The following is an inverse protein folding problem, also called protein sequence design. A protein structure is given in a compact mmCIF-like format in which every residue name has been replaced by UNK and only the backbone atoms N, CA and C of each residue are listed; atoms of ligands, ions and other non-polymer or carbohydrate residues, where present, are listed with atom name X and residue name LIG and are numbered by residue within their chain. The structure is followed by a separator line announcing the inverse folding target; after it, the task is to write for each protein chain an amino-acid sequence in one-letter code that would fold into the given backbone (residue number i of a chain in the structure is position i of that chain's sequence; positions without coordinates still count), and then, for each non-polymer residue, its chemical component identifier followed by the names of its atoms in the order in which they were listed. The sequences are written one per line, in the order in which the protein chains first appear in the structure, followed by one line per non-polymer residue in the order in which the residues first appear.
data_IF_163173644585
#
_entry.id   IF_163173644585
#
_cell.length_a   1.000
_cell.length_b   1.000
_cell.length_c   1.000
_cell.angle_alpha   90.00
_cell.angle_beta   90.00
_cell.angle_gamma   90.00
#
_symmetry.space_group_name_H-M   'P 1'
#
loop_
_entity.id
_entity.type
_entity.pdbx_description
1 polymer ?
#
# COMPACT_ATOMS: atom_id res chain seq x y z
N UNK A 1 -0.60 -8.53 -23.65
CA UNK A 1 -1.73 -7.47 -22.59
C UNK A 1 -0.65 -7.36 -21.25
N UNK A 2 -0.43 -6.25 -20.90
CA UNK A 2 0.55 -5.55 -20.19
C UNK A 2 -0.16 -5.84 -18.83
N UNK A 3 -0.41 -6.84 -17.54
CA UNK A 3 -0.96 -6.84 -16.29
C UNK A 3 -1.06 -5.42 -15.80
N UNK A 4 -2.20 -4.60 -15.69
CA UNK A 4 -2.05 -3.34 -14.41
C UNK A 4 -1.98 -4.13 -13.14
N UNK A 5 -0.83 -3.69 -12.85
CA UNK A 5 -0.19 -4.35 -11.13
C UNK A 5 -0.85 -2.76 -10.34
N UNK A 6 -1.38 -2.78 -9.09
CA UNK A 6 -1.71 -2.03 -8.10
C UNK A 6 -1.13 -2.90 -6.67
N UNK A 7 -0.41 -1.83 -6.25
CA UNK A 7 0.04 -1.89 -4.93
C UNK A 7 -0.43 -1.03 -3.96
N UNK A 8 -0.61 -2.01 -2.85
CA UNK A 8 -1.47 -1.75 -1.36
C UNK A 8 -0.71 -1.90 -0.33
N UNK A 9 -0.32 -0.95 0.06
CA UNK A 9 0.47 -0.77 1.31
C UNK A 9 -0.32 -0.46 2.84
N UNK A 10 -0.10 -1.07 4.20
CA UNK A 10 -0.48 -0.68 5.22
C UNK A 10 0.21 -1.10 6.35
N UNK A 11 0.46 0.10 7.04
CA UNK A 11 1.07 0.27 8.62
C UNK A 11 -0.14 0.83 9.65
N UNK A 12 -0.05 -0.27 10.89
CA UNK A 12 -0.84 0.10 12.15
C UNK A 12 -0.61 1.61 13.16
N UNK A 13 0.58 1.31 12.99
CA UNK A 13 1.78 2.87 13.55
C UNK A 13 2.41 3.47 12.71
N UNK A 14 2.31 4.80 13.29
CA UNK A 14 3.32 5.65 13.13
C UNK A 14 5.11 4.98 12.71
N UNK A 15 5.34 4.12 13.40
CA UNK A 15 6.70 3.58 14.09
C UNK A 15 7.35 2.47 13.00
N UNK A 16 5.87 1.78 12.00
CA UNK A 16 6.43 0.97 11.11
C UNK A 16 6.72 1.28 9.85
N UNK A 17 7.58 0.49 9.17
CA UNK A 17 8.17 1.22 7.99
C UNK A 17 7.56 0.81 6.94
N UNK A 18 6.35 1.67 6.69
CA UNK A 18 6.10 2.03 5.04
C UNK A 18 6.73 2.25 4.05
N UNK A 19 8.19 2.82 4.29
CA UNK A 19 9.21 2.59 3.31
C UNK A 19 9.37 1.41 2.51
N UNK A 20 9.64 0.16 3.67
CA UNK A 20 10.01 -1.21 3.42
C UNK A 20 8.92 -2.19 2.36
N UNK A 21 7.48 -1.53 2.62
CA UNK A 21 6.56 -2.07 2.19
C UNK A 21 6.29 -1.35 0.60
N UNK A 22 6.72 -0.32 0.55
CA UNK A 22 6.87 0.36 -0.72
C UNK A 22 7.68 -0.10 -1.54
N UNK A 23 9.47 -0.15 -1.10
CA UNK A 23 10.23 -0.63 -1.69
C UNK A 23 9.90 -2.25 -2.50
N UNK A 24 9.48 -3.12 -1.85
CA UNK A 24 9.03 -4.48 -2.48
C UNK A 24 7.92 -4.32 -3.06
N UNK A 25 6.61 -3.20 -3.02
CA UNK A 25 5.95 -2.82 -4.21
C UNK A 25 6.55 -2.74 -5.88
N UNK A 26 7.17 -1.95 -5.68
CA UNK A 26 8.43 -1.27 -6.81
C UNK A 26 9.30 -2.25 -6.92
N UNK A 27 9.97 -3.40 -6.15
CA UNK A 27 10.35 -4.48 -6.57
C UNK A 27 9.50 -5.24 -7.44
N UNK A 28 8.46 -5.41 -7.39
CA UNK A 28 7.61 -6.13 -8.18
C UNK A 28 6.94 -5.35 -9.18
N UNK A 29 7.32 -4.44 -10.15
CA UNK A 29 6.71 -3.94 -11.10
C UNK A 29 5.89 -3.13 -10.73
N UNK A 30 5.32 -2.77 -9.92
CA UNK A 30 4.23 -1.75 -9.56
C UNK A 30 4.56 -0.23 -9.49
N UNK A 31 3.68 0.74 -10.42
CA UNK A 31 3.68 1.61 -10.92
C UNK A 31 3.71 2.50 -9.47
N UNK A 32 4.71 3.47 -9.08
CA UNK A 32 4.89 4.40 -7.59
C UNK A 32 3.39 4.78 -7.63
N UNK A 33 2.90 5.69 -8.38
CA UNK A 33 1.80 6.54 -9.14
C UNK A 33 0.23 4.96 -8.62
N UNK A 34 0.68 4.44 -8.39
CA UNK A 34 -0.70 3.15 -8.17
C UNK A 34 -0.24 2.58 -6.87
N UNK A 35 0.71 2.86 -6.04
CA UNK A 35 1.08 2.44 -4.79
C UNK A 35 -0.26 3.61 -3.98
N UNK A 36 -0.98 2.40 -3.36
CA UNK A 36 -1.69 3.16 -2.28
C UNK A 36 -1.03 2.39 -0.94
N UNK A 37 -1.28 3.56 0.28
CA UNK A 37 -0.84 3.38 1.45
C UNK A 37 -1.98 3.99 2.48
N UNK A 38 -2.43 2.82 3.62
CA UNK A 38 -2.86 3.36 4.68
C UNK A 38 -2.00 3.45 6.28
N UNK A 39 -2.29 4.61 6.77
CA UNK A 39 -1.43 5.13 8.24
C UNK A 39 -2.69 4.36 9.16
N UNK A 40 -2.29 4.31 10.17
CA UNK A 40 -2.95 4.39 11.37
C UNK A 40 -3.74 3.67 11.59
N UNK A 41 -3.98 2.55 10.54
CA UNK A 41 -5.65 1.58 10.87
C UNK A 41 -5.15 0.47 11.31
N UNK A 42 -5.34 -0.17 11.96
CA UNK A 42 -5.07 -1.39 12.88
C UNK A 42 -5.80 -2.30 11.73
N UNK A 43 -5.64 -3.82 12.06
CA UNK A 43 -5.78 -4.79 11.73
C UNK A 43 -7.37 -4.83 11.50
N UNK A 44 -7.93 -4.36 12.40
CA UNK A 44 -9.64 -4.84 12.53
C UNK A 44 -10.47 -3.43 11.72
N UNK A 45 -9.79 -2.43 11.47
CA UNK A 45 -10.56 -1.72 10.60
C UNK A 45 -10.67 -1.81 9.06
N UNK A 46 -12.05 -1.83 9.08
CA UNK A 46 -12.82 -2.51 7.84
C UNK A 46 -12.47 -1.21 7.02
N UNK A 47 -12.67 -0.24 7.46
CA UNK A 47 -12.41 1.10 6.56
C UNK A 47 -10.97 1.44 6.10
N UNK A 48 -11.25 1.32 4.46
CA UNK A 48 -9.46 1.66 3.98
C UNK A 48 -9.75 2.14 2.91
N UNK A 49 -9.46 3.56 3.39
CA UNK A 49 -9.36 4.74 2.22
C UNK A 49 -8.22 4.29 1.19
N UNK A 50 -6.94 3.92 1.58
CA UNK A 50 -6.07 3.66 0.46
C UNK A 50 -6.29 3.01 -0.83
N UNK A 51 -7.17 1.67 -0.08
CA UNK A 51 -7.12 0.56 -0.73
C UNK A 51 -8.52 0.71 -1.75
N UNK A 52 -9.71 2.01 -0.91
CA UNK A 52 -10.71 2.00 -2.08
C UNK A 52 -10.39 3.06 -3.30
N UNK A 53 -9.37 3.69 -3.00
CA UNK A 53 -8.77 4.08 -3.81
C UNK A 53 -8.03 3.43 -5.74
N UNK A 54 -7.74 2.49 -5.25
CA UNK A 54 -7.29 1.36 -5.75
C UNK A 54 -7.79 0.87 -7.15
#
# INVERSE_FOLDING_TARGET
MSKTRIGYARCSTDKQDLAAQRAALLDLDVAENRIYTDHGLTGTNRERPGLAQA
#
